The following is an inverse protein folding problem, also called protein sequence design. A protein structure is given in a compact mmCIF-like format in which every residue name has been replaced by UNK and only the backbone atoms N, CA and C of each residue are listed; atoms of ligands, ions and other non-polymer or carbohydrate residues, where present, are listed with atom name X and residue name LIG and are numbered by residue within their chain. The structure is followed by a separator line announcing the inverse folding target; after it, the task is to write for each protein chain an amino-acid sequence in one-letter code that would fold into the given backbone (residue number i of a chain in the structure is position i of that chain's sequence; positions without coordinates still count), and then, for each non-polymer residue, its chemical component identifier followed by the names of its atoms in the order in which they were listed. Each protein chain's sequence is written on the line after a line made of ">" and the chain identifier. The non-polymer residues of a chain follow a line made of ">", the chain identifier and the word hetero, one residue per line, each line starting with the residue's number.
data_IF_557761905634
#
_entry.id   IF_557761905634
#
_cell.length_a   1.000
_cell.length_b   1.000
_cell.length_c   1.000
_cell.angle_alpha   90.00
_cell.angle_beta   90.00
_cell.angle_gamma   90.00
#
_symmetry.space_group_name_H-M   'P 1'
#
loop_
_entity.id
_entity.type
_entity.pdbx_description
1 polymer ?
#
# COMPACT_ATOMS: atom_id res chain seq x y z
N UNK A 1 -20.26 39.81 -30.66
CA UNK A 1 -20.40 39.46 -29.66
C UNK A 1 -20.00 37.61 -29.31
N UNK A 2 -18.42 37.38 -29.83
CA UNK A 2 -17.51 36.16 -28.55
C UNK A 2 -18.90 35.07 -28.09
N UNK A 3 -18.21 34.41 -29.20
CA UNK A 3 -19.03 32.80 -29.11
C UNK A 3 -17.05 31.71 -28.71
N UNK A 4 -16.09 32.45 -28.80
CA UNK A 4 -15.02 31.85 -28.91
C UNK A 4 -14.56 31.31 -27.53
N UNK A 5 -15.43 31.76 -26.31
CA UNK A 5 -14.37 31.47 -24.95
C UNK A 5 -15.34 30.05 -24.57
N UNK A 6 -16.43 29.67 -24.59
CA UNK A 6 -16.80 28.73 -24.23
C UNK A 6 -16.97 27.13 -24.48
N UNK A 7 -15.97 27.19 -25.09
CA UNK A 7 -15.10 25.73 -25.97
C UNK A 7 -14.29 25.28 -25.27
N UNK A 8 -13.15 26.36 -24.89
CA UNK A 8 -12.15 25.98 -24.31
C UNK A 8 -12.02 25.29 -22.65
N UNK A 9 -13.02 26.11 -21.99
CA UNK A 9 -13.67 25.29 -20.53
C UNK A 9 -14.34 23.96 -20.49
N UNK A 10 -14.78 23.66 -21.33
CA UNK A 10 -14.80 22.15 -21.02
C UNK A 10 -14.11 21.26 -21.10
N UNK A 11 -13.33 21.45 -22.25
CA UNK A 11 -11.99 20.35 -22.50
C UNK A 11 -11.22 20.49 -20.69
N UNK A 12 -10.48 21.26 -20.59
CA UNK A 12 -10.32 21.68 -19.11
C UNK A 12 -10.73 20.70 -18.17
N UNK A 13 -12.33 21.17 -17.95
CA UNK A 13 -13.05 20.42 -17.01
C UNK A 13 -12.77 18.74 -17.30
N UNK A 14 -13.29 18.22 -18.50
CA UNK A 14 -12.65 16.74 -18.74
C UNK A 14 -11.84 16.15 -18.47
N UNK A 15 -10.44 16.51 -18.60
CA UNK A 15 -9.24 16.41 -17.99
C UNK A 15 -8.76 16.14 -16.60
N UNK A 16 -9.62 17.14 -15.78
CA UNK A 16 -9.47 17.08 -14.34
C UNK A 16 -10.43 15.86 -13.83
N UNK A 17 -11.44 15.80 -14.35
CA UNK A 17 -12.41 14.64 -14.02
C UNK A 17 -11.38 13.21 -14.10
N UNK A 18 -10.78 12.76 -14.94
CA UNK A 18 -10.51 11.36 -15.29
C UNK A 18 -8.97 10.88 -14.44
N UNK A 19 -8.43 11.80 -13.61
CA UNK A 19 -7.35 11.76 -12.92
C UNK A 19 -7.30 11.29 -11.17
N UNK A 20 -8.61 11.24 -10.35
CA UNK A 20 -8.53 10.81 -9.12
C UNK A 20 -9.65 9.54 -8.95
N UNK A 21 -9.49 8.49 -9.49
CA UNK A 21 -9.86 7.16 -9.60
C UNK A 21 -9.57 6.56 -7.91
N UNK A 22 -10.10 7.08 -6.92
CA UNK A 22 -9.42 6.73 -5.68
C UNK A 22 -9.64 4.71 -5.21
N UNK A 23 -8.22 4.59 -5.43
CA UNK A 23 -7.88 2.39 -5.41
C UNK A 23 -8.00 2.19 -4.00
N UNK A 24 -9.07 1.05 -3.74
CA UNK A 24 -8.98 0.54 -2.48
C UNK A 24 -8.45 -0.94 -2.15
N UNK A 25 -8.28 -1.68 -1.53
CA UNK A 25 -8.28 -2.80 -1.06
C UNK A 25 -9.59 -3.16 -0.38
N UNK A 26 -9.62 -4.03 -1.19
CA UNK A 26 -10.90 -5.09 -0.96
C UNK A 26 -10.57 -5.95 0.41
N UNK A 27 -10.74 -6.27 1.95
CA UNK A 27 -10.37 -7.00 2.75
C UNK A 27 -11.56 -8.31 2.54
N UNK A 28 -11.42 -9.37 3.35
CA UNK A 28 -12.30 -10.67 3.44
C UNK A 28 -13.26 -9.86 4.39
N UNK A 29 -13.58 -9.26 4.81
CA UNK A 29 -14.30 -8.69 6.00
C UNK A 29 -15.55 -7.71 5.28
N UNK A 30 -15.45 -7.61 4.15
CA UNK A 30 -15.82 -6.12 3.41
C UNK A 30 -15.36 -4.75 3.70
N UNK A 31 -14.38 -4.97 4.71
CA UNK A 31 -13.66 -3.58 4.73
C UNK A 31 -12.90 -3.28 3.17
N UNK A 32 -13.27 -1.74 3.14
CA UNK A 32 -12.57 -0.69 2.17
C UNK A 32 -11.63 0.21 2.62
N UNK A 33 -10.15 -0.14 2.46
CA UNK A 33 -9.37 0.89 2.90
C UNK A 33 -8.64 1.16 1.83
N UNK A 34 -8.46 2.59 1.53
CA UNK A 34 -8.05 3.63 0.92
C UNK A 34 -6.31 2.81 0.62
N UNK A 35 -5.88 2.53 -0.88
CA UNK A 35 -4.94 2.10 -1.55
C UNK A 35 -3.96 3.26 -0.79
N UNK A 36 -4.02 4.75 -0.75
CA UNK A 36 -3.11 5.66 -0.19
C UNK A 36 -2.48 5.75 1.31
N UNK A 37 -3.35 5.06 2.15
CA UNK A 37 -2.95 4.94 3.29
C UNK A 37 -2.19 3.92 3.94
N UNK A 38 -2.54 2.94 2.87
CA UNK A 38 -1.80 1.55 3.33
C UNK A 38 -0.10 2.65 2.91
N UNK A 39 -0.21 2.53 1.42
CA UNK A 39 1.42 3.09 0.82
C UNK A 39 1.86 3.76 1.20
N UNK A 40 1.14 4.83 2.17
CA UNK A 40 2.04 5.65 2.94
C UNK A 40 2.71 4.82 4.25
N UNK A 41 1.62 4.01 4.46
CA UNK A 41 2.25 3.66 6.40
C UNK A 41 3.66 2.68 5.51
N UNK A 42 3.55 1.92 4.35
CA UNK A 42 4.54 1.16 3.61
C UNK A 42 5.50 1.58 3.85
N UNK A 43 5.49 3.07 2.69
CA UNK A 43 6.59 3.98 3.03
C UNK A 43 7.40 4.50 4.30
N UNK A 44 6.31 4.81 5.57
CA UNK A 44 6.80 4.83 6.81
C UNK A 44 7.72 3.75 7.19
N UNK A 45 7.36 2.02 6.89
CA UNK A 45 8.20 1.22 7.12
C UNK A 45 9.25 1.17 6.89
N UNK A 46 9.47 1.15 5.54
CA UNK A 46 10.72 0.92 4.47
C UNK A 46 11.95 2.16 4.89
N UNK A 47 11.44 3.25 5.42
CA UNK A 47 11.91 4.09 5.77
C UNK A 47 12.97 4.19 6.44
N UNK A 48 12.11 3.57 7.82
CA UNK A 48 12.48 2.87 8.99
C UNK A 48 13.53 1.92 9.01
N UNK A 49 13.00 1.39 8.15
CA UNK A 49 14.04 -0.26 8.20
C UNK A 49 15.69 0.34 7.65
N UNK A 50 15.53 1.49 6.66
CA UNK A 50 16.29 1.90 5.84
C UNK A 50 17.19 2.69 6.56
N UNK A 51 16.66 3.43 7.79
CA UNK A 51 17.33 3.80 8.47
C UNK A 51 18.30 3.05 9.69
N UNK A 52 17.48 2.15 9.96
CA UNK A 52 18.58 1.60 11.20
C UNK A 52 18.92 0.15 10.21
N UNK A 53 19.40 -0.43 8.73
CA UNK A 53 19.73 -1.03 8.30
C UNK A 53 21.17 0.02 7.87
N UNK A 54 21.21 1.13 7.68
CA UNK A 54 22.27 1.90 7.76
C UNK A 54 23.39 2.33 8.67
N UNK A 55 22.65 1.74 10.31
CA UNK A 55 23.40 1.69 11.35
C UNK A 55 23.30 0.38 11.97
N UNK A 56 22.96 -0.73 11.53
CA UNK A 56 23.19 -1.84 11.68
C UNK A 56 22.72 -2.84 11.38
N UNK A 57 23.42 -4.04 11.44
CA UNK A 57 23.48 -5.29 9.98
C UNK A 57 22.49 -5.88 9.89
N UNK A 58 21.48 -6.06 9.24
CA UNK A 58 19.79 -6.49 9.41
C UNK A 58 19.66 -7.83 9.19
N UNK A 59 18.92 -8.74 10.14
CA UNK A 59 19.15 -9.85 10.76
C UNK A 59 17.29 -9.82 11.42
N UNK A 60 17.08 -10.69 11.71
CA UNK A 60 16.07 -11.54 12.78
C UNK A 60 15.99 -10.00 14.05
N UNK A 61 15.08 -8.94 13.50
CA UNK A 61 14.88 -7.90 14.60
C UNK A 61 13.78 -7.17 13.99
N UNK A 62 13.48 -6.37 15.38
CA UNK A 62 11.63 -5.20 15.54
C UNK A 62 12.84 -4.37 15.75
N UNK A 63 11.94 -3.50 15.04
CA UNK A 63 12.18 -1.72 14.63
C UNK A 63 10.79 -0.77 14.82
N UNK A 64 10.29 -0.43 15.87
CA UNK A 64 8.99 0.54 15.70
C UNK A 64 7.81 -0.42 15.49
N UNK A 65 7.79 -1.73 16.39
CA UNK A 65 7.06 -2.76 15.76
C UNK A 65 7.09 -3.06 14.25
N UNK A 66 7.57 -3.17 13.88
CA UNK A 66 8.05 -3.41 12.01
C UNK A 66 9.17 -4.60 12.69
N UNK A 67 8.72 -6.51 12.60
CA UNK A 67 9.15 -6.88 11.93
C UNK A 67 10.11 -7.44 10.87
N UNK A 68 11.41 -7.45 10.94
CA UNK A 68 13.02 -7.59 9.76
C UNK A 68 13.14 -9.24 10.15
N UNK A 69 12.51 -9.46 8.57
CA UNK A 69 13.15 -11.44 8.66
C UNK A 69 13.82 -11.57 7.26
N UNK A 70 14.77 -12.13 7.54
CA UNK A 70 15.29 -12.90 6.28
C UNK A 70 17.02 -11.75 6.15
N UNK A 71 17.33 -11.59 4.82
CA UNK A 71 18.88 -10.78 4.37
C UNK A 71 18.62 -10.36 2.61
N UNK A 72 19.84 -8.83 2.61
CA UNK A 72 20.01 -9.33 1.13
C UNK A 72 20.58 -10.16 0.74
N UNK A 73 21.62 -10.66 1.14
CA UNK A 73 22.35 -12.19 0.88
C UNK A 73 22.03 -13.29 0.42
N UNK A 74 20.94 -14.12 1.75
CA UNK A 74 20.26 -15.15 1.41
C UNK A 74 18.80 -14.80 0.01
N UNK A 75 18.46 -13.26 0.11
CA UNK A 75 17.41 -13.44 -1.33
C UNK A 75 16.51 -13.53 -0.45
N UNK A 76 15.99 -13.32 0.53
CA UNK A 76 14.50 -13.59 1.60
C UNK A 76 14.11 -12.03 2.23
N UNK A 77 14.77 -11.08 2.32
CA UNK A 77 14.64 -10.21 3.07
C UNK A 77 12.86 -10.02 2.80
N UNK A 78 12.51 -9.45 4.28
CA UNK A 78 11.13 -9.33 4.41
C UNK A 78 10.58 -8.02 5.31
N UNK A 79 9.94 -7.39 5.39
CA UNK A 79 9.23 -6.47 6.57
C UNK A 79 7.66 -6.88 6.77
N UNK A 80 7.52 -6.78 8.39
CA UNK A 80 6.19 -6.95 8.16
C UNK A 80 6.10 -5.99 9.38
N UNK A 81 4.44 -5.37 9.79
CA UNK A 81 3.76 -4.51 10.30
C UNK A 81 3.16 -4.35 10.46
N UNK A 82 2.11 -3.53 11.65
CA UNK A 82 0.92 -3.51 12.21
C UNK A 82 0.19 -2.54 11.01
N UNK A 83 -0.66 -2.43 10.48
CA UNK A 83 -1.25 -1.68 9.83
C UNK A 83 -3.22 -0.99 10.94
N UNK A 84 -3.08 0.11 11.01
CA UNK A 84 -4.33 0.76 12.20
C UNK A 84 -5.37 1.38 11.01
N UNK A 85 -6.35 1.05 10.17
CA UNK A 85 -6.99 1.67 9.66
C UNK A 85 -7.82 2.82 10.70
N UNK A 86 -8.47 3.85 10.25
CA UNK A 86 -9.42 4.64 11.00
C UNK A 86 -10.80 4.41 11.40
N UNK A 87 -10.90 3.60 10.67
CA UNK A 87 -12.47 3.19 11.59
C UNK A 87 -12.21 2.21 12.29
N UNK A 88 -13.43 1.94 13.66
CA UNK A 88 -13.41 0.92 14.66
C UNK A 88 -13.50 -0.11 13.84
N UNK A 89 -12.57 -1.36 14.45
CA UNK A 89 -12.92 -2.43 14.09
C UNK A 89 -11.82 -3.80 15.22
N UNK A 90 -12.78 -4.68 15.22
CA UNK A 90 -11.95 -5.83 16.07
C UNK A 90 -10.83 -6.50 15.29
N UNK A 91 -11.05 -6.37 13.87
CA UNK A 91 -9.56 -7.25 12.79
C UNK A 91 -8.68 -6.16 12.97
N UNK A 92 -7.65 -7.73 12.86
CA UNK A 92 -6.26 -6.96 12.98
C UNK A 92 -5.65 -6.74 11.24
N UNK A 93 -5.16 -5.81 11.06
CA UNK A 93 -4.33 -5.48 9.43
C UNK A 93 -2.88 -5.27 9.47
N UNK A 94 -2.45 -6.00 8.91
CA UNK A 94 -0.62 -6.20 8.65
C UNK A 94 -0.14 -5.78 7.33
N UNK A 95 0.78 -4.87 6.85
CA UNK A 95 1.45 -4.86 5.49
C UNK A 95 2.64 -5.91 5.90
N UNK A 96 2.79 -6.64 4.67
CA UNK A 96 4.29 -6.95 4.27
C UNK A 96 4.64 -6.53 3.33
N UNK A 97 5.96 -6.26 3.27
CA UNK A 97 6.77 -5.81 1.85
C UNK A 97 8.04 -6.71 1.75
N UNK A 98 7.78 -7.12 0.74
CA UNK A 98 9.40 -8.12 0.37
C UNK A 98 10.51 -7.36 -0.02
N UNK A 99 11.55 -6.86 0.88
CA UNK A 99 12.93 -5.83 1.13
C UNK A 99 13.52 -6.22 -0.12
N UNK A 100 13.00 -7.01 -0.75
CA UNK A 100 14.36 -7.12 -2.43
C UNK A 100 13.56 -6.51 -3.35
N UNK A 101 12.14 -6.99 -3.63
CA UNK A 101 11.20 -6.44 -5.25
C UNK A 101 10.70 -5.19 -4.51
N UNK A 102 10.53 -4.73 -3.34
CA UNK A 102 9.66 -3.92 -3.18
C UNK A 102 7.71 -4.35 -2.71
N UNK A 103 7.66 -5.06 -2.94
CA UNK A 103 6.28 -5.71 -2.99
C UNK A 103 5.36 -5.64 -1.94
N UNK A 104 4.48 -5.02 -1.83
CA UNK A 104 3.56 -5.12 -0.41
C UNK A 104 2.38 -5.61 -0.56
N UNK A 105 1.76 -5.75 0.32
CA UNK A 105 0.73 -7.14 0.49
C UNK A 105 -0.16 -6.16 1.39
N UNK A 106 -1.19 -6.15 1.87
CA UNK A 106 -2.33 -5.96 3.16
C UNK A 106 -3.41 -7.68 3.50
N UNK A 107 -2.79 -7.72 4.39
CA UNK A 107 -3.52 -8.71 5.19
C UNK A 107 -4.77 -8.71 6.52
N UNK A 108 -5.47 -9.37 6.50
CA UNK A 108 -6.38 -8.90 7.36
C UNK A 108 -6.77 -10.25 8.28
N UNK A 109 -6.44 -10.35 9.58
CA UNK A 109 -6.72 -10.91 10.70
C UNK A 109 -7.70 -10.95 11.48
N UNK A 110 -8.17 -12.31 11.10
CA UNK A 110 -9.84 -12.20 12.26
C UNK A 110 -9.63 -12.83 13.47
N UNK A 111 -10.63 -13.34 14.52
CA UNK A 111 -9.94 -14.57 15.02
C UNK A 111 -10.33 -15.99 14.64
N UNK A 112 -10.38 -16.04 13.49
CA UNK A 112 -10.49 -17.56 12.96
C UNK A 112 -9.63 -17.88 11.67
N UNK A 113 -8.83 -16.37 10.88
CA UNK A 113 -7.79 -16.93 10.15
C UNK A 113 -7.24 -15.76 9.87
N UNK A 114 -6.15 -15.90 8.82
CA UNK A 114 -5.39 -14.34 8.17
C UNK A 114 -5.49 -14.47 6.73
N UNK A 115 -5.70 -13.12 6.13
CA UNK A 115 -6.51 -13.69 4.82
C UNK A 115 -5.83 -12.59 4.03
N UNK A 116 -5.09 -12.38 2.91
CA UNK A 116 -4.97 -11.03 1.98
C UNK A 116 -6.22 -10.29 1.55
N UNK A 117 -6.15 -9.20 1.58
CA UNK A 117 -6.96 -8.21 1.01
C UNK A 117 -6.18 -8.20 -0.97
N UNK A 118 -7.34 -7.41 -1.36
CA UNK A 118 -7.21 -7.42 -2.79
C UNK A 118 -7.33 -5.78 -3.17
N UNK A 119 -6.78 -5.81 -4.05
CA UNK A 119 -6.53 -4.67 -4.54
C UNK A 119 -7.59 -4.86 -6.50
N UNK A 120 -8.42 -3.96 -6.58
CA UNK A 120 -8.89 -3.75 -7.66
C UNK A 120 -9.98 -3.00 -8.11
N UNK A 121 -9.83 -1.99 -9.23
CA UNK A 121 -11.19 -1.30 -9.64
C UNK A 121 -12.41 -2.07 -9.46
N UNK A 122 -13.74 -1.59 -9.09
CA UNK A 122 -14.83 -2.49 -9.36
C UNK A 122 -15.08 -3.57 -10.90
N UNK A 123 -14.24 -3.18 -11.94
CA UNK A 123 -14.76 -3.51 -13.45
C UNK A 123 -13.27 -3.59 -14.13
N UNK A 124 -12.16 -4.49 -14.13
CA UNK A 124 -12.04 -4.83 -15.80
C UNK A 124 -10.22 -5.83 -15.21
N UNK A 125 -9.40 -5.78 -14.04
CA UNK A 125 -8.87 -6.57 -13.98
C UNK A 125 -8.37 -7.77 -12.96
N UNK A 126 -8.17 -8.73 -13.08
CA UNK A 126 -8.08 -9.86 -11.90
C UNK A 126 -7.28 -9.27 -10.92
N UNK A 127 -7.91 -9.35 -9.48
CA UNK A 127 -8.03 -8.56 -8.32
C UNK A 127 -6.52 -8.89 -7.78
N UNK A 128 -5.61 -8.23 -7.65
CA UNK A 128 -4.14 -8.29 -7.42
C UNK A 128 -4.07 -8.07 -5.37
N UNK A 129 -3.40 -9.40 -5.20
CA UNK A 129 -3.21 -8.95 -3.82
C UNK A 129 -1.96 -8.28 -3.62
N UNK A 130 -1.43 -8.00 -4.60
CA UNK A 130 0.37 -7.66 -4.38
C UNK A 130 -0.15 -5.81 -5.60
N UNK A 131 1.13 -5.11 -4.72
CA UNK A 131 1.27 -3.58 -5.50
C UNK A 131 2.89 -3.71 -5.38
N UNK A 132 3.17 -3.53 -6.57
CA UNK A 132 4.47 -3.94 -7.27
C UNK A 132 5.23 -2.66 -6.96
N UNK A 133 6.57 -2.39 -7.27
CA UNK A 133 7.60 -1.09 -7.55
C UNK A 133 7.09 0.00 -6.37
N UNK A 134 6.28 0.10 -5.95
CA UNK A 134 6.25 1.17 -5.19
C UNK A 134 6.31 2.82 -4.71
N UNK A 135 8.01 2.15 -4.44
CA UNK A 135 8.86 3.10 -4.34
C UNK A 135 9.22 3.78 -5.05
N UNK A 136 8.71 4.13 -6.32
CA UNK A 136 8.89 5.15 -7.61
C UNK A 136 7.88 5.77 -7.61
N UNK A 137 6.84 5.60 -6.72
CA UNK A 137 5.57 6.62 -7.33
C UNK A 137 5.36 7.99 -5.78
N UNK A 138 6.39 8.20 -5.17
CA UNK A 138 6.92 9.49 -4.38
C UNK A 138 7.54 10.36 -4.79
N UNK A 139 7.77 10.74 -6.02
CA UNK A 139 8.47 12.10 -6.81
C UNK A 139 7.80 13.30 -6.98
#
# INVERSE_FOLDING_TARGET
>A
MKFFCLTFISIFFSFLASVNASMYFHCPSEALILYDDVMQRAQEMYLKVRLFDANTQLGQNTVDDITISGSVESGDLSYTGPFFPYFQTSHKYSIFINGITTDMYLSETTGSSTQDCTMGPPESHPPSNRVSDWTSLGG
#
